data_IF_736662943477
#
_entry.id   IF_736662943477
#
_cell.length_a   1.000
_cell.length_b   1.000
_cell.length_c   1.000
_cell.angle_alpha   90.00
_cell.angle_beta   90.00
_cell.angle_gamma   90.00
#
_symmetry.space_group_name_H-M   'P 1'
#
loop_
_entity.id
_entity.type
_entity.pdbx_description
1 polymer ?
#
# COMPACT_ATOMS: atom_id res chain seq x y z
N UNK A 1 -3.34 14.13 22.38
CA UNK A 1 -3.51 14.04 20.88
C UNK A 1 -3.26 12.71 20.17
N UNK A 2 -2.04 12.11 20.82
CA UNK A 2 -1.27 10.90 20.01
C UNK A 2 -1.88 10.00 19.18
N UNK A 3 -3.55 9.76 19.87
CA UNK A 3 -3.64 8.54 19.57
C UNK A 3 -4.76 8.82 18.40
N UNK A 4 -5.86 9.76 17.78
CA UNK A 4 -6.43 10.13 16.90
C UNK A 4 -5.36 10.12 15.90
N UNK A 5 -4.48 11.17 15.63
CA UNK A 5 -3.73 11.20 14.78
C UNK A 5 -3.15 9.91 14.53
N UNK A 6 -2.57 8.82 15.45
CA UNK A 6 -2.30 7.50 15.00
C UNK A 6 -3.33 6.74 14.19
N UNK A 7 -4.71 6.68 14.38
CA UNK A 7 -5.51 6.10 13.73
C UNK A 7 -5.48 6.82 12.19
N UNK A 8 -5.62 7.90 12.03
CA UNK A 8 -6.11 8.71 11.25
C UNK A 8 -4.53 8.01 10.40
N UNK A 9 -3.57 8.47 10.27
CA UNK A 9 -2.25 8.15 10.18
C UNK A 9 -1.97 6.59 9.36
N UNK A 10 -3.00 5.17 10.10
CA UNK A 10 -3.49 4.26 9.45
C UNK A 10 -4.37 4.43 8.18
N UNK A 11 -5.30 4.45 8.51
CA UNK A 11 -6.56 5.03 7.40
C UNK A 11 -5.73 5.19 6.40
N UNK A 12 -5.55 6.42 6.53
CA UNK A 12 -4.36 7.13 5.28
C UNK A 12 -3.55 6.14 4.67
N UNK A 13 -2.72 5.49 5.32
CA UNK A 13 -1.91 4.27 4.76
C UNK A 13 -2.49 3.34 3.79
N UNK A 14 -3.76 2.96 4.38
CA UNK A 14 -4.55 1.80 3.64
C UNK A 14 -5.50 2.50 2.78
N UNK A 15 -5.40 3.80 2.66
CA UNK A 15 -5.91 4.67 1.09
C UNK A 15 -4.92 5.01 0.46
N UNK A 16 -4.15 4.86 0.34
CA UNK A 16 -2.85 5.49 -0.07
C UNK A 16 -2.42 3.89 -0.63
N UNK A 17 -2.59 3.05 -0.25
CA UNK A 17 -2.03 1.34 -0.61
C UNK A 17 -3.25 0.70 -1.34
N UNK A 18 -4.07 1.07 -1.34
CA UNK A 18 -5.92 0.94 -2.21
C UNK A 18 -5.39 1.37 -3.34
N UNK A 19 -5.09 2.93 -3.67
CA UNK A 19 -5.06 3.66 -4.37
C UNK A 19 -4.07 3.54 -5.63
N UNK A 20 -3.01 3.03 -4.46
CA UNK A 20 -1.76 2.90 -5.71
C UNK A 20 -2.04 1.36 -6.39
N UNK A 21 -2.68 0.41 -5.84
CA UNK A 21 -3.17 -0.88 -6.73
C UNK A 21 -4.00 -0.41 -7.48
N UNK A 22 -5.24 0.68 -7.11
CA UNK A 22 -6.20 0.86 -8.45
C UNK A 22 -5.04 1.75 -9.62
N UNK A 23 -4.98 2.14 -9.30
CA UNK A 23 -3.37 2.87 -10.38
C UNK A 23 -2.86 2.00 -11.40
N UNK A 24 -2.13 1.32 -10.46
CA UNK A 24 -1.25 -0.02 -11.36
C UNK A 24 -2.18 -0.79 -12.47
N UNK A 25 -3.74 -1.20 -11.13
CA UNK A 25 -4.64 -1.70 -11.99
C UNK A 25 -5.38 -0.78 -13.56
N UNK A 26 -5.21 0.60 -13.29
CA UNK A 26 -5.76 0.88 -14.41
C UNK A 26 -5.15 1.13 -15.50
N UNK A 27 -3.37 1.17 -15.37
CA UNK A 27 -2.18 1.14 -16.16
C UNK A 27 -2.73 0.06 -17.42
N UNK A 28 -2.69 -1.18 -16.11
CA UNK A 28 -2.55 -2.88 -17.13
C UNK A 28 -3.99 -3.05 -17.62
N UNK A 29 -4.66 -2.68 -17.83
CA UNK A 29 -6.37 -3.03 -18.09
C UNK A 29 -6.23 -2.12 -18.91
N UNK A 30 -6.42 -0.69 -19.49
CA UNK A 30 -6.39 -0.17 -20.49
C UNK A 30 -6.66 -0.82 -22.07
N UNK A 31 -5.15 -1.30 -22.04
CA UNK A 31 -4.60 -2.21 -23.16
C UNK A 31 -5.63 -3.36 -23.61
N UNK A 32 -6.03 -3.91 -22.49
CA UNK A 32 -7.36 -5.29 -22.53
C UNK A 32 -8.49 -4.46 -22.33
N UNK A 33 -9.14 -3.63 -22.10
CA UNK A 33 -10.07 -3.10 -21.90
C UNK A 33 -10.71 -2.72 -22.83
N UNK A 34 -10.02 -2.20 -23.55
CA UNK A 34 -10.01 -1.75 -25.12
C UNK A 34 -10.15 -3.22 -26.15
N UNK A 35 -9.97 -4.19 -25.77
CA UNK A 35 -9.82 -5.17 -26.65
C UNK A 35 -11.26 -6.03 -26.43
N UNK A 36 -12.27 -5.35 -25.41
CA UNK A 36 -13.10 -6.67 -25.01
C UNK A 36 -13.63 -7.27 -26.03
N UNK A 37 -14.18 -6.10 -26.98
CA UNK A 37 -14.68 -6.54 -28.91
C UNK A 37 -14.26 -7.79 -29.15
N UNK A 38 -13.02 -7.72 -28.67
CA UNK A 38 -12.41 -8.99 -29.46
C UNK A 38 -12.61 -10.59 -29.23
N UNK A 39 -12.61 -10.12 -27.61
CA UNK A 39 -12.92 -11.79 -26.63
C UNK A 39 -12.58 -11.18 -25.59
N UNK A 40 -13.84 -11.34 -24.42
CA UNK A 40 -14.01 -10.59 -23.34
C UNK A 40 -13.04 -11.40 -22.05
N UNK A 41 -12.16 -10.54 -21.66
CA UNK A 41 -11.09 -11.40 -20.51
C UNK A 41 -11.46 -10.49 -19.09
N UNK A 42 -12.61 -11.97 -18.44
CA UNK A 42 -13.25 -11.84 -17.14
C UNK A 42 -12.14 -11.16 -16.00
N UNK A 43 -10.74 -12.04 -16.11
CA UNK A 43 -9.76 -12.01 -15.60
C UNK A 43 -9.37 -10.72 -15.16
N UNK A 44 -9.20 -9.27 -16.28
CA UNK A 44 -9.10 -8.51 -15.31
C UNK A 44 -9.80 -7.47 -14.46
N UNK A 45 -11.16 -7.94 -14.14
CA UNK A 45 -11.89 -7.54 -13.22
C UNK A 45 -11.86 -8.68 -12.27
N UNK A 46 -12.15 -10.08 -12.24
CA UNK A 46 -12.39 -10.87 -11.38
C UNK A 46 -11.08 -11.40 -10.80
N UNK A 47 -10.03 -11.40 -11.04
CA UNK A 47 -8.39 -11.42 -10.96
C UNK A 47 -7.48 -10.38 -10.17
N UNK A 48 -7.43 -9.59 -11.40
CA UNK A 48 -6.13 -8.89 -11.20
C UNK A 48 -6.92 -7.75 -10.53
N UNK A 49 -7.87 -7.21 -10.75
CA UNK A 49 -8.67 -5.54 -9.67
C UNK A 49 -8.47 -6.23 -8.16
N UNK A 50 -8.65 -7.42 -7.93
CA UNK A 50 -8.93 -7.88 -6.18
C UNK A 50 -7.19 -7.83 -5.88
N UNK A 51 -6.77 -8.81 -6.65
CA UNK A 51 -4.87 -9.13 -6.51
C UNK A 51 -4.55 -8.03 -6.81
N UNK A 52 -4.51 -6.65 -7.30
CA UNK A 52 -3.80 -5.54 -7.45
C UNK A 52 -4.40 -4.33 -6.13
N UNK A 53 -5.39 -4.58 -6.00
CA UNK A 53 -5.70 -3.45 -4.79
C UNK A 53 -5.42 -4.47 -3.19
N UNK A 54 -5.59 -5.75 -3.38
CA UNK A 54 -4.73 -6.45 -2.19
C UNK A 54 -2.96 -6.17 -2.16
N UNK A 55 -2.33 -6.54 -2.80
CA UNK A 55 -1.09 -6.02 -3.19
C UNK A 55 -0.83 -4.59 -2.64
N UNK A 56 -1.57 -3.42 -3.55
CA UNK A 56 -1.07 -1.98 -2.80
C UNK A 56 -1.71 -2.04 -1.39
N UNK A 57 -2.33 -2.28 -0.83
CA UNK A 57 -2.61 -2.20 0.48
C UNK A 57 -1.58 -3.33 1.18
N UNK A 58 -1.43 -4.17 1.16
CA UNK A 58 -0.18 -4.64 1.40
C UNK A 58 1.41 -3.96 2.01
N UNK A 59 1.52 -3.52 0.70
CA UNK A 59 2.56 -2.57 0.40
C UNK A 59 2.75 -1.94 1.25
N UNK A 60 1.33 -0.83 1.19
CA UNK A 60 1.37 0.15 1.92
C UNK A 60 1.87 -0.06 3.34
N UNK A 61 0.89 -1.11 3.97
CA UNK A 61 1.14 -1.45 5.38
C UNK A 61 2.59 -2.24 5.72
N UNK A 62 3.05 -2.72 4.88
CA UNK A 62 4.53 -3.26 4.68
C UNK A 62 5.52 -2.11 4.90
N UNK A 63 4.94 -0.69 4.16
CA UNK A 63 5.67 0.50 3.88
C UNK A 63 5.68 0.96 5.21
N UNK A 64 4.57 1.33 5.81
CA UNK A 64 4.22 1.52 6.99
C UNK A 64 5.23 1.32 8.15
N UNK A 65 4.92 -0.21 8.21
CA UNK A 65 5.78 -1.08 9.38
C UNK A 65 6.90 -0.94 9.11
N UNK A 66 7.49 -0.58 8.03
CA UNK A 66 9.17 -0.83 7.97
C UNK A 66 9.65 0.83 8.57
N UNK A 67 8.66 1.99 8.28
CA UNK A 67 9.04 3.34 8.50
C UNK A 67 8.95 3.12 10.08
N UNK A 68 7.83 2.77 10.52
CA UNK A 68 7.60 2.48 11.81
C UNK A 68 8.43 1.76 12.71
N UNK A 69 9.12 0.69 12.19
CA UNK A 69 10.49 -0.08 12.71
C UNK A 69 11.31 0.94 13.00
N UNK A 70 11.82 1.20 11.60
CA UNK A 70 12.91 2.41 11.82
C UNK A 70 12.99 3.64 12.78
N UNK A 71 11.61 4.09 12.76
CA UNK A 71 12.10 5.58 13.61
C UNK A 71 12.34 4.76 15.12
N UNK A 72 11.51 3.98 15.31
CA UNK A 72 11.78 3.26 16.95
C UNK A 72 13.01 2.32 17.18
N UNK A 73 13.18 2.35 16.14
CA UNK A 73 14.96 1.48 16.32
C UNK A 73 16.04 2.54 16.47
N UNK A 74 15.64 3.77 15.43
CA UNK A 74 16.68 5.18 15.28
C UNK A 74 16.35 5.79 17.07
N UNK A 75 15.24 6.05 17.41
CA UNK A 75 14.94 6.64 18.75
C UNK A 75 15.59 5.60 19.98
N UNK A 76 15.44 3.96 20.03
CA UNK A 76 16.23 3.55 20.51
C UNK A 76 17.90 3.79 20.91
N UNK A 77 18.70 3.72 19.68
CA UNK A 77 20.09 4.23 19.23
C UNK A 77 20.41 5.51 19.88
N UNK A 78 19.59 6.15 19.64
CA UNK A 78 19.59 7.73 20.38
C UNK A 78 19.20 7.96 21.56
N UNK A 79 18.75 7.09 22.29
CA UNK A 79 18.90 6.71 23.55
C UNK A 79 19.71 5.88 24.64
N UNK A 80 20.67 5.25 23.70
CA UNK A 80 21.81 4.65 24.30
C UNK A 80 22.72 5.70 24.71
N UNK A 81 23.00 5.77 25.99
CA UNK A 81 24.22 6.60 26.75
C UNK A 81 25.42 6.28 26.18
N UNK A 82 26.53 7.21 25.57
CA UNK A 82 27.61 6.89 25.26
C UNK A 82 28.38 6.11 26.24
N UNK A 83 29.05 5.09 25.92
CA UNK A 83 30.42 4.36 26.30
C UNK A 83 31.08 4.77 27.08
N UNK A 84 31.81 4.99 27.86
CA UNK A 84 33.02 5.85 28.68
C UNK A 84 33.92 5.33 27.80
#
# INVERSE_FOLDING_TARGET
MGQRAQAAGGCLTVALGVGAGLVVWFARAQGRVRRFEQGPDWSVFYAELPLLTLAGTATGLAAWALLRGFTTRLKARRSAPPTP
#
